data_IF_079423530286
#
_entry.id   IF_079423530286
#
_cell.length_a   1.000
_cell.length_b   1.000
_cell.length_c   1.000
_cell.angle_alpha   90.00
_cell.angle_beta   90.00
_cell.angle_gamma   90.00
#
_symmetry.space_group_name_H-M   'P 1'
#
loop_
_entity.id
_entity.type
_entity.pdbx_description
1 polymer ?
#
# COMPACT_ATOMS: atom_id res chain seq x y z
N UNK A 1 -13.56 7.25 3.14
CA UNK A 1 -12.06 6.51 3.04
C UNK A 1 -12.11 5.48 1.98
N UNK A 2 -11.00 5.94 1.48
CA UNK A 2 -10.45 4.66 0.81
C UNK A 2 -8.41 4.02 1.21
N UNK A 3 -8.69 2.94 0.49
CA UNK A 3 -8.16 1.80 1.10
C UNK A 3 -7.25 1.39 -0.07
N UNK A 4 -5.80 1.25 0.21
CA UNK A 4 -5.10 0.54 -1.19
C UNK A 4 -4.04 0.18 -0.28
N UNK A 5 -3.82 -1.41 -0.82
CA UNK A 5 -2.53 -2.59 -0.06
C UNK A 5 -1.70 -2.08 -1.33
N UNK A 6 -0.36 -2.38 -1.33
CA UNK A 6 0.85 -2.71 -2.02
C UNK A 6 1.00 -4.16 -1.50
N UNK A 7 1.63 -5.37 -1.91
CA UNK A 7 1.52 -6.95 -1.10
C UNK A 7 2.73 -7.86 -1.90
N UNK A 8 3.19 -8.33 -1.73
CA UNK A 8 4.03 -9.75 -1.94
C UNK A 8 3.31 -10.66 -2.76
N UNK A 9 1.72 -10.64 -2.58
CA UNK A 9 1.13 -11.10 -3.78
C UNK A 9 -0.16 -11.07 -3.79
N UNK A 10 -0.87 -12.26 -4.06
CA UNK A 10 -2.55 -12.18 -4.19
C UNK A 10 -3.50 -13.09 -3.19
N UNK A 11 -2.55 -13.91 -2.53
CA UNK A 11 -3.25 -14.93 -1.55
C UNK A 11 -2.54 -14.08 -0.26
N UNK A 12 -4.30 -13.58 0.56
CA UNK A 12 -4.43 -13.18 1.56
C UNK A 12 -3.50 -14.04 3.20
N UNK A 13 -3.68 -15.47 2.84
CA UNK A 13 -2.67 -16.36 3.45
C UNK A 13 -1.58 -16.36 3.57
N UNK A 14 -0.96 -16.08 2.35
CA UNK A 14 0.72 -16.66 2.45
C UNK A 14 1.59 -15.03 2.25
N UNK A 15 0.48 -14.00 1.58
CA UNK A 15 1.32 -13.04 1.06
C UNK A 15 1.56 -11.75 2.07
N UNK A 16 2.32 -11.04 2.29
CA UNK A 16 2.52 -9.47 3.42
C UNK A 16 2.19 -8.58 2.47
N UNK A 17 1.80 -7.78 3.52
CA UNK A 17 1.46 -6.35 3.26
C UNK A 17 2.65 -6.08 2.99
N UNK A 18 2.96 -5.14 1.66
CA UNK A 18 4.64 -4.15 1.47
C UNK A 18 3.96 -2.53 2.03
N UNK A 19 2.95 -1.94 1.46
CA UNK A 19 2.43 -0.99 2.05
C UNK A 19 1.00 -0.35 2.47
N UNK A 20 0.70 0.11 2.99
CA UNK A 20 -0.74 0.82 2.93
C UNK A 20 -1.30 1.92 2.78
N UNK A 21 -2.19 2.62 1.91
CA UNK A 21 -2.32 3.81 1.36
C UNK A 21 -3.65 3.91 1.51
N UNK A 22 -3.68 5.12 2.32
CA UNK A 22 -5.50 5.17 2.85
C UNK A 22 -5.49 6.96 3.16
N UNK A 23 -6.89 7.48 2.49
CA UNK A 23 -7.63 8.40 2.61
C UNK A 23 -9.17 8.70 2.93
N UNK A 24 -9.04 9.65 3.86
CA UNK A 24 -10.17 9.79 4.26
C UNK A 24 -10.96 11.30 3.62
N UNK A 25 -11.81 11.16 3.33
CA UNK A 25 -12.61 11.92 2.42
C UNK A 25 -13.70 12.02 2.75
N UNK A 26 -14.32 13.44 2.25
CA UNK A 26 -16.20 13.84 2.25
C UNK A 26 -16.70 13.52 1.23
N UNK A 27 -18.29 13.25 0.64
CA UNK A 27 -18.58 13.00 -0.16
C UNK A 27 -19.95 13.41 -0.15
N UNK A 28 -20.55 13.92 -1.40
CA UNK A 28 -21.78 14.50 -1.39
C UNK A 28 -22.88 12.86 -1.20
N UNK A 29 -23.78 13.14 -1.51
CA UNK A 29 -24.85 12.15 -1.68
C UNK A 29 -24.76 11.43 -3.11
N UNK A 30 -24.55 12.50 -4.32
CA UNK A 30 -24.55 11.98 -5.62
C UNK A 30 -23.27 11.18 -5.92
N UNK A 31 -22.13 10.84 -4.92
CA UNK A 31 -20.65 10.34 -4.94
C UNK A 31 -19.93 10.76 -5.23
N UNK A 32 -20.03 12.43 -5.21
CA UNK A 32 -18.52 13.42 -5.90
C UNK A 32 -18.36 13.73 -4.26
N UNK A 33 -16.70 13.40 -4.34
CA UNK A 33 -15.68 13.32 -3.47
C UNK A 33 -15.24 15.13 -3.27
N UNK A 34 -15.23 16.03 -2.38
CA UNK A 34 -15.23 17.20 -2.38
C UNK A 34 -14.54 17.85 -1.56
N UNK A 35 -13.86 16.93 -0.55
CA UNK A 35 -13.08 17.17 0.55
C UNK A 35 -12.22 15.87 0.84
N UNK A 36 -10.75 16.47 0.92
CA UNK A 36 -9.80 15.12 1.31
C UNK A 36 -9.49 15.67 2.56
N UNK A 37 -9.26 14.58 3.75
CA UNK A 37 -9.22 14.69 5.19
C UNK A 37 -7.92 14.43 5.66
N UNK A 38 -7.89 13.21 6.54
CA UNK A 38 -6.56 12.90 6.57
C UNK A 38 -6.25 11.71 5.67
N UNK A 39 -4.74 11.59 5.82
CA UNK A 39 -3.74 10.79 4.54
C UNK A 39 -3.30 10.06 5.23
N UNK A 40 -3.13 8.80 5.01
CA UNK A 40 -2.06 7.68 6.02
C UNK A 40 -1.37 7.09 4.60
N UNK A 41 0.11 7.03 4.61
CA UNK A 41 0.73 6.29 3.53
C UNK A 41 2.18 5.57 4.45
N UNK A 42 2.00 4.42 4.55
CA UNK A 42 3.20 3.57 5.12
C UNK A 42 3.87 2.30 4.67
N UNK A 43 5.14 1.98 4.86
CA UNK A 43 5.93 0.55 4.13
C UNK A 43 5.90 -0.07 5.06
N UNK A 44 6.08 -1.42 4.90
CA UNK A 44 5.53 -2.87 5.86
C UNK A 44 7.26 -3.61 5.45
N UNK A 45 8.51 -3.47 6.10
CA UNK A 45 9.11 -4.92 5.51
C UNK A 45 8.77 -5.88 5.75
N UNK A 46 8.65 -7.25 4.70
CA UNK A 46 8.20 -8.29 4.78
C UNK A 46 8.70 -9.18 5.52
N UNK A 47 10.39 -8.51 5.70
CA UNK A 47 11.08 -9.62 6.37
C UNK A 47 11.68 -10.95 5.36
N UNK A 48 11.25 -11.50 4.10
CA UNK A 48 11.76 -11.75 3.24
C UNK A 48 11.65 -11.15 2.14
N UNK A 49 12.72 -12.05 1.01
CA UNK A 49 12.88 -11.13 0.03
C UNK A 49 11.30 -11.16 -1.01
N UNK A 50 11.26 -9.83 -2.12
CA UNK A 50 10.37 -9.59 -2.38
C UNK A 50 10.63 -10.02 -4.16
N UNK A 51 9.73 -10.89 -4.55
CA UNK A 51 9.54 -11.16 -5.92
C UNK A 51 10.30 -10.33 -6.85
N UNK A 52 11.00 -10.47 -8.15
CA UNK A 52 11.41 -9.63 -8.87
C UNK A 52 10.17 -8.69 -9.59
N UNK A 53 8.65 -9.46 -10.03
CA UNK A 53 7.79 -9.22 -10.59
C UNK A 53 6.67 -8.47 -9.82
N UNK A 54 6.70 -8.63 -8.47
CA UNK A 54 6.23 -7.28 -7.56
C UNK A 54 7.12 -6.63 -7.27
N UNK A 55 7.84 -5.99 -7.33
CA UNK A 55 8.69 -4.91 -7.23
C UNK A 55 8.58 -4.13 -8.52
N UNK A 56 8.64 -4.69 -10.11
CA UNK A 56 8.24 -4.25 -11.19
C UNK A 56 6.81 -3.53 -11.15
N UNK A 57 5.87 -4.37 -10.83
CA UNK A 57 4.52 -3.56 -10.69
C UNK A 57 4.40 -2.77 -9.62
N UNK A 58 5.29 -2.73 -8.36
CA UNK A 58 4.24 -2.00 -6.87
C UNK A 58 5.97 -1.17 -6.93
N UNK A 59 6.77 -0.67 -7.44
CA UNK A 59 7.91 0.13 -7.00
C UNK A 59 9.05 -0.25 -5.96
N UNK A 60 8.18 -1.28 -5.13
CA UNK A 60 8.82 -1.43 -3.74
C UNK A 60 9.91 -2.27 -3.87
N UNK A 61 11.08 -2.32 -3.13
CA UNK A 61 12.21 -3.37 -2.94
C UNK A 61 12.99 -3.00 -1.40
N UNK A 62 13.31 -4.14 -1.37
CA UNK A 62 13.45 -4.31 0.42
C UNK A 62 14.83 -3.13 0.42
N UNK A 63 14.85 -2.63 1.46
CA UNK A 63 15.74 -1.57 1.87
C UNK A 63 17.38 -2.24 2.16
N UNK A 64 18.39 -1.74 1.33
CA UNK A 64 19.53 -1.95 1.77
C UNK A 64 20.02 -1.72 2.99
N UNK A 65 20.63 -2.17 3.60
CA UNK A 65 21.47 -1.77 4.70
C UNK A 65 22.03 -0.76 4.43
N UNK A 66 22.39 0.52 5.02
CA UNK A 66 23.01 1.40 5.09
C UNK A 66 24.19 0.60 6.34
N UNK A 67 25.17 0.59 5.70
CA UNK A 67 26.42 -0.01 7.15
C UNK A 67 27.04 1.05 7.97
#
# INVERSE_FOLDING_TARGET
MFLDTETTGLSYVTDKILGLGMVKFEYTNDGRIYNILEEFNKYQDPKEPIAPHITELTGIMLATEVK
#
